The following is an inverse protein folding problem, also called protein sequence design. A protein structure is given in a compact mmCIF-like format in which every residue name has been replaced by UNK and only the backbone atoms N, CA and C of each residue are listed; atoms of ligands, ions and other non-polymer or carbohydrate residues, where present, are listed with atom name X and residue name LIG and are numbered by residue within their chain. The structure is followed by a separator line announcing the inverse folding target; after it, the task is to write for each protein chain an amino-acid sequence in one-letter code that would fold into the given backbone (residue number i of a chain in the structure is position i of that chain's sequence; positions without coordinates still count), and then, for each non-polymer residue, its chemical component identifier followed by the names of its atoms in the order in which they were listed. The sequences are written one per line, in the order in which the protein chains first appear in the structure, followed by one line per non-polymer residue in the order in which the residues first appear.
data_IF_876068120623
#
_entry.id   IF_876068120623
#
_cell.length_a   1.000
_cell.length_b   1.000
_cell.length_c   1.000
_cell.angle_alpha   90.00
_cell.angle_beta   90.00
_cell.angle_gamma   90.00
#
_symmetry.space_group_name_H-M   'P 1'
#
loop_
_entity.id
_entity.type
_entity.pdbx_description
1 polymer ?
#
# COMPACT_ATOMS: atom_id res chain seq x y z
N UNK A 1 -9.75 -9.52 49.06
CA UNK A 1 -10.07 -8.05 48.92
C UNK A 1 -8.91 -7.39 48.04
N UNK A 2 -9.04 -6.79 46.76
CA UNK A 2 -8.19 -6.42 45.46
C UNK A 2 -8.14 -4.88 46.22
N UNK A 3 -7.08 -4.28 45.73
CA UNK A 3 -6.72 -2.42 45.66
C UNK A 3 -7.81 -2.03 44.91
N UNK A 4 -8.29 -2.17 43.96
CA UNK A 4 -10.05 -1.82 43.48
C UNK A 4 -11.15 -1.58 44.66
N UNK A 5 -11.46 -2.48 45.52
CA UNK A 5 -12.14 -2.89 46.19
C UNK A 5 -12.03 -1.89 47.20
N UNK A 6 -10.76 -1.24 47.08
CA UNK A 6 -10.90 -0.21 47.94
C UNK A 6 -11.19 1.35 47.65
N UNK A 7 -12.53 1.42 47.12
CA UNK A 7 -12.79 2.33 46.23
C UNK A 7 -13.05 3.74 46.88
N UNK A 8 -13.21 3.88 48.20
CA UNK A 8 -13.53 5.24 49.17
C UNK A 8 -12.78 5.18 50.25
N UNK A 9 -11.96 6.02 50.61
CA UNK A 9 -11.02 5.51 51.63
C UNK A 9 -11.65 6.42 52.84
N UNK A 10 -12.30 5.74 53.27
CA UNK A 10 -13.25 5.76 54.76
C UNK A 10 -11.86 6.88 55.66
N UNK A 11 -12.30 8.01 56.28
CA UNK A 11 -11.28 8.95 57.06
C UNK A 11 -11.74 8.79 58.45
N UNK A 12 -13.16 8.50 58.54
CA UNK A 12 -13.81 8.24 59.84
C UNK A 12 -13.43 7.45 60.73
N UNK A 13 -13.83 7.73 62.45
CA UNK A 13 -13.38 6.76 63.19
C UNK A 13 -13.77 5.53 63.33
N UNK A 14 -13.11 4.65 62.71
CA UNK A 14 -13.29 3.53 62.96
C UNK A 14 -13.14 2.23 61.47
N UNK A 15 -12.75 3.25 60.45
CA UNK A 15 -11.78 2.41 59.00
C UNK A 15 -10.67 1.45 59.17
N UNK A 16 -9.92 1.11 60.90
CA UNK A 16 -8.82 1.25 60.90
C UNK A 16 -8.29 -0.24 59.75
N UNK A 17 -9.38 -1.15 59.78
CA UNK A 17 -8.56 -2.15 59.27
C UNK A 17 -8.70 -2.30 58.14
N UNK A 18 -9.53 -1.90 57.14
CA UNK A 18 -9.50 -1.54 55.38
C UNK A 18 -8.84 -0.51 55.15
N UNK A 19 -8.45 0.61 55.81
CA UNK A 19 -7.50 1.94 55.52
C UNK A 19 -6.48 0.98 55.38
N UNK A 20 -5.87 0.32 56.72
CA UNK A 20 -4.24 -0.43 56.64
C UNK A 20 -4.26 -1.28 55.63
N UNK A 21 -5.42 -1.94 55.46
CA UNK A 21 -5.51 -2.77 54.22
C UNK A 21 -4.55 -2.32 52.88
N UNK A 22 -5.36 -1.59 53.27
CA UNK A 22 -5.09 -0.63 51.48
C UNK A 22 -4.18 0.24 51.25
N UNK A 23 -3.24 1.07 52.31
CA UNK A 23 -1.73 1.30 52.61
C UNK A 23 -0.73 0.38 52.53
N UNK A 24 -0.74 -0.81 53.33
CA UNK A 24 -0.25 -2.05 53.42
C UNK A 24 0.08 -2.72 51.76
N UNK A 25 -1.16 -2.75 51.66
CA UNK A 25 -1.29 -3.75 49.92
C UNK A 25 -0.48 -3.04 49.13
N UNK A 26 -0.92 -1.34 48.95
CA UNK A 26 -0.48 -0.77 48.06
C UNK A 26 1.35 -0.33 48.33
N UNK A 27 1.64 -0.25 49.42
CA UNK A 27 3.06 -0.51 49.55
C UNK A 27 3.94 -1.87 49.01
N UNK A 28 3.16 -2.89 49.22
CA UNK A 28 3.69 -3.91 49.28
C UNK A 28 3.69 -4.25 48.25
N UNK A 29 2.86 -3.73 47.32
CA UNK A 29 2.85 -4.20 45.26
C UNK A 29 3.93 -2.94 45.14
N UNK A 30 3.83 -2.03 45.35
CA UNK A 30 4.74 -1.13 44.65
C UNK A 30 6.74 -1.60 45.24
N UNK A 31 6.39 -1.97 46.62
CA UNK A 31 7.57 -2.65 46.75
C UNK A 31 7.86 -4.15 45.65
N UNK A 32 7.45 -4.72 45.61
CA UNK A 32 7.63 -5.86 44.82
C UNK A 32 7.82 -5.28 43.30
N UNK A 33 7.43 -4.47 42.59
CA UNK A 33 7.89 -4.06 41.76
C UNK A 33 8.78 -3.43 41.54
N UNK A 34 9.83 -2.46 42.46
CA UNK A 34 10.87 -1.96 43.09
C UNK A 34 11.90 -3.12 43.21
N UNK A 35 11.75 -4.35 43.75
CA UNK A 35 12.89 -5.34 44.06
C UNK A 35 13.01 -6.02 42.46
N UNK A 36 12.12 -5.87 41.89
CA UNK A 36 12.07 -6.65 40.20
C UNK A 36 12.77 -5.73 39.45
N UNK A 37 12.08 -4.46 39.26
CA UNK A 37 13.29 -3.62 38.18
C UNK A 37 14.33 -2.83 38.57
N UNK A 38 14.46 -2.54 39.90
CA UNK A 38 15.08 -1.40 40.90
C UNK A 38 14.75 0.07 40.81
N UNK A 39 15.33 0.54 41.78
CA UNK A 39 14.91 2.16 42.31
C UNK A 39 15.31 2.85 40.74
N UNK A 40 16.45 2.83 40.35
CA UNK A 40 16.69 3.55 38.57
C UNK A 40 15.79 3.37 37.58
N UNK A 41 14.86 2.65 37.77
CA UNK A 41 13.62 2.43 36.78
C UNK A 41 12.96 2.46 36.97
N UNK A 42 12.29 2.21 38.51
CA UNK A 42 11.62 2.75 38.93
C UNK A 42 11.34 4.55 39.02
N UNK A 43 11.91 5.21 38.85
CA UNK A 43 12.46 6.50 39.31
C UNK A 43 12.04 7.13 37.72
N UNK A 44 12.39 6.49 36.73
CA UNK A 44 12.19 6.51 35.30
C UNK A 44 10.48 6.43 35.06
N UNK A 45 10.30 5.20 35.44
CA UNK A 45 8.33 5.10 35.71
C UNK A 45 7.69 6.32 35.82
N UNK A 46 8.15 6.32 36.98
CA UNK A 46 7.52 7.81 37.67
C UNK A 46 7.86 9.26 37.49
N UNK A 47 8.62 9.36 36.64
CA UNK A 47 9.17 10.48 36.08
C UNK A 47 8.21 10.46 34.30
N UNK A 48 7.96 9.73 33.98
CA UNK A 48 7.03 8.94 32.63
C UNK A 48 5.35 9.38 32.85
N UNK A 49 4.96 9.20 34.42
CA UNK A 49 3.90 8.79 34.57
C UNK A 49 3.66 10.96 34.93
N UNK A 50 4.62 11.57 35.90
CA UNK A 50 4.25 13.27 35.80
C UNK A 50 4.89 13.68 34.84
N UNK A 51 5.74 13.28 33.47
CA UNK A 51 5.86 13.81 32.34
C UNK A 51 4.25 14.14 31.56
N UNK A 52 3.21 13.12 31.39
CA UNK A 52 2.32 12.70 30.63
C UNK A 52 2.64 11.88 29.64
N UNK A 53 3.80 11.35 29.75
CA UNK A 53 4.68 10.45 28.44
C UNK A 53 3.33 9.00 28.47
N UNK A 54 3.20 8.87 26.83
CA UNK A 54 2.17 7.67 26.85
C UNK A 54 2.94 6.61 26.81
N UNK A 55 2.22 5.11 27.26
CA UNK A 55 3.06 4.22 27.19
C UNK A 55 2.98 3.71 25.89
N UNK A 56 2.59 4.02 24.59
CA UNK A 56 2.68 3.45 23.55
C UNK A 56 2.93 4.91 22.61
N UNK A 57 4.68 4.75 22.69
CA UNK A 57 5.21 5.65 22.15
C UNK A 57 5.39 5.84 20.59
N UNK A 58 4.81 6.86 19.85
CA UNK A 58 5.28 6.86 18.37
C UNK A 58 6.85 7.50 18.53
N UNK A 59 7.27 7.59 16.82
CA UNK A 59 8.42 8.32 16.67
C UNK A 59 8.65 9.84 17.07
N UNK A 60 7.45 10.08 17.65
CA UNK A 60 7.74 11.91 17.85
C UNK A 60 7.63 11.70 19.36
N UNK A 61 8.98 12.07 20.00
CA UNK A 61 9.31 12.12 21.42
C UNK A 61 8.92 13.25 22.36
N UNK A 62 7.97 13.86 21.61
CA UNK A 62 7.49 15.06 22.43
C UNK A 62 5.29 14.34 22.40
N UNK A 63 4.95 13.08 22.15
CA UNK A 63 3.60 12.50 22.39
C UNK A 63 3.56 12.99 23.81
N UNK A 64 2.15 13.74 24.17
CA UNK A 64 1.82 13.47 25.80
C UNK A 64 0.11 12.80 25.74
N UNK A 65 -0.07 12.48 26.93
CA UNK A 65 -1.42 12.24 27.37
C UNK A 65 -1.46 13.34 28.78
N UNK A 66 -2.91 14.06 28.59
CA UNK A 66 -3.59 14.79 29.87
C UNK A 66 -4.53 13.66 30.64
N UNK A 67 -4.87 12.24 30.11
CA UNK A 67 -5.38 11.41 30.58
C UNK A 67 -5.01 11.23 32.09
N UNK A 68 -6.19 11.41 33.13
CA UNK A 68 -5.74 10.35 34.89
C UNK A 68 -4.70 9.38 34.44
N UNK A 69 -3.86 8.79 35.47
CA UNK A 69 -3.22 7.91 35.55
C UNK A 69 -3.85 7.14 36.44
N UNK A 70 -4.68 6.10 35.63
CA UNK A 70 -5.15 4.93 36.64
C UNK A 70 -4.25 3.78 36.83
N UNK A 71 -4.44 2.71 37.74
CA UNK A 71 -3.74 1.52 37.62
C UNK A 71 -3.46 0.71 35.77
N UNK A 72 -4.32 1.06 35.15
CA UNK A 72 -4.09 0.22 33.77
C UNK A 72 -3.03 1.08 32.94
N UNK A 73 -2.46 2.53 32.69
CA UNK A 73 -1.43 3.44 32.66
C UNK A 73 -0.59 3.27 33.15
N UNK A 74 -0.47 3.06 34.85
CA UNK A 74 0.77 2.57 35.43
C UNK A 74 1.20 1.47 34.99
N UNK A 75 0.56 0.23 35.03
CA UNK A 75 1.04 -1.20 34.46
C UNK A 75 1.37 -1.14 33.30
N UNK A 76 1.02 -0.54 32.34
CA UNK A 76 1.61 -0.37 30.89
C UNK A 76 2.92 0.29 30.82
N UNK A 77 3.16 1.49 31.78
CA UNK A 77 4.18 1.94 31.86
C UNK A 77 5.28 1.30 32.79
N UNK A 78 5.21 0.51 34.13
CA UNK A 78 5.85 -0.43 35.00
C UNK A 78 6.77 -1.71 33.83
N UNK A 79 5.76 -1.90 32.90
CA UNK A 79 6.32 -2.88 31.96
C UNK A 79 7.13 -2.43 30.75
N UNK A 80 6.90 -1.16 30.14
CA UNK A 80 7.19 -0.91 29.01
C UNK A 80 8.53 0.10 29.01
N UNK A 81 8.36 1.15 30.12
CA UNK A 81 9.22 1.66 30.50
C UNK A 81 10.23 1.06 31.64
N UNK A 82 10.12 0.67 32.80
CA UNK A 82 10.69 0.07 33.83
C UNK A 82 11.12 -1.77 33.46
N UNK A 83 10.05 -2.12 32.23
CA UNK A 83 10.73 -3.71 31.89
C UNK A 83 10.13 -4.62 32.81
N UNK A 84 9.30 -4.52 33.75
CA UNK A 84 8.32 -5.72 34.39
C UNK A 84 7.64 -6.49 33.52
N UNK A 85 9.00 -7.72 34.23
CA UNK A 85 7.75 -9.20 33.54
C UNK A 85 6.75 -9.42 34.49
N UNK A 86 6.79 -9.78 35.50
CA UNK A 86 6.12 -9.94 36.94
C UNK A 86 4.52 -8.97 36.99
N UNK A 87 4.33 -7.58 36.47
CA UNK A 87 3.58 -6.63 37.44
C UNK A 87 2.04 -7.01 36.32
N UNK A 88 1.98 -7.80 35.71
CA UNK A 88 0.70 -8.34 35.21
C UNK A 88 0.62 -9.12 36.06
N UNK A 89 0.64 -10.20 36.43
CA UNK A 89 0.41 -11.48 37.27
C UNK A 89 0.03 -10.80 38.81
N UNK A 90 0.91 -9.85 39.46
CA UNK A 90 0.81 -8.92 40.83
C UNK A 90 -0.50 -7.91 40.48
N UNK A 91 -0.48 -7.24 39.56
CA UNK A 91 -2.00 -6.69 39.53
C UNK A 91 -3.44 -7.53 39.21
N UNK A 92 -3.13 -8.67 38.66
CA UNK A 92 -4.23 -9.79 38.63
C UNK A 92 -4.76 -10.28 39.90
N UNK A 93 -3.78 -10.49 40.85
CA UNK A 93 -4.02 -11.10 42.04
C UNK A 93 -3.98 -10.14 43.29
N UNK A 94 -3.46 -8.61 43.63
CA UNK A 94 -3.60 -7.62 44.47
C UNK A 94 -4.19 -6.48 43.89
N UNK A 95 -4.58 -6.19 43.05
CA UNK A 95 -5.10 -4.75 42.63
C UNK A 95 -6.66 -4.67 42.14
N UNK A 96 -6.42 -5.99 40.59
CA UNK A 96 -8.28 -5.59 40.00
C UNK A 96 -8.69 -6.29 40.61
N UNK A 97 -10.08 -5.57 40.11
CA UNK A 97 -11.27 -7.05 40.72
C UNK A 97 -11.74 -8.50 40.01
N UNK A 98 -12.61 -9.02 40.06
CA UNK A 98 -12.71 -10.03 39.00
C UNK A 98 -13.33 -9.64 37.98
N UNK A 99 -13.81 -8.47 37.80
CA UNK A 99 -14.74 -8.01 36.42
C UNK A 99 -13.66 -7.41 35.59
N UNK A 100 -12.77 -6.68 36.61
CA UNK A 100 -11.26 -6.42 35.48
C UNK A 100 -10.29 -7.52 34.93
N UNK A 101 -10.41 -8.56 35.73
CA UNK A 101 -9.69 -9.59 35.00
C UNK A 101 -9.90 -10.00 33.39
N UNK A 102 -10.92 -10.20 33.05
CA UNK A 102 -11.49 -10.19 31.52
C UNK A 102 -10.69 -9.16 30.24
N UNK A 103 -10.32 -7.88 31.32
CA UNK A 103 -9.48 -7.03 30.27
C UNK A 103 -8.26 -7.52 30.13
N UNK A 104 -7.17 -8.46 31.17
CA UNK A 104 -5.91 -8.58 30.74
C UNK A 104 -5.99 -9.74 29.33
N UNK A 105 -6.93 -10.50 29.11
CA UNK A 105 -6.51 -11.42 28.12
C UNK A 105 -7.12 -10.84 26.37
N UNK A 106 -8.00 -9.50 26.66
CA UNK A 106 -7.48 -8.43 25.77
C UNK A 106 -6.80 -7.59 25.64
N UNK A 107 -6.32 -7.37 27.01
CA UNK A 107 -4.49 -6.62 26.55
C UNK A 107 -3.58 -7.54 26.44
N UNK A 108 -3.42 -8.70 26.20
CA UNK A 108 -2.30 -9.74 26.13
C UNK A 108 -2.70 -9.89 24.36
N UNK A 109 -3.89 -10.18 23.89
CA UNK A 109 -4.58 -10.47 22.64
C UNK A 109 -3.95 -8.78 21.69
N UNK A 110 -4.17 -7.51 22.08
CA UNK A 110 -3.88 -6.43 21.73
C UNK A 110 -2.63 -6.17 21.75
N UNK A 111 -1.56 -6.81 22.69
CA UNK A 111 -0.18 -6.51 22.70
C UNK A 111 0.59 -7.20 21.49
N UNK A 112 0.13 -8.64 21.73
CA UNK A 112 0.69 -9.25 20.58
C UNK A 112 0.38 -8.85 19.24
N UNK A 113 -1.10 -8.43 18.87
CA UNK A 113 -1.13 -7.93 17.54
C UNK A 113 -0.01 -6.38 17.52
N UNK A 114 -0.34 -5.44 18.14
CA UNK A 114 0.34 -4.70 18.32
C UNK A 114 1.95 -4.47 18.18
N UNK A 115 2.62 -5.53 18.66
CA UNK A 115 3.76 -6.17 18.25
C UNK A 115 4.17 -6.72 16.75
N UNK A 116 2.98 -7.13 16.30
CA UNK A 116 2.93 -7.70 14.79
C UNK A 116 3.04 -6.54 14.00
N UNK A 117 2.35 -5.71 14.13
CA UNK A 117 1.90 -4.53 13.52
C UNK A 117 3.34 -3.72 13.52
N UNK A 118 3.93 -3.54 14.64
CA UNK A 118 5.09 -2.23 14.85
C UNK A 118 6.35 -3.44 13.75
N UNK A 119 6.49 -4.68 13.97
CA UNK A 119 7.41 -5.42 13.43
C UNK A 119 7.16 -5.34 11.65
N UNK A 120 5.81 -5.34 11.26
CA UNK A 120 5.27 -4.83 9.61
C UNK A 120 5.45 -3.51 9.55
N UNK A 121 5.44 -2.83 10.10
CA UNK A 121 5.76 -1.49 10.42
C UNK A 121 6.75 -1.21 9.73
N UNK A 122 8.04 -1.64 10.22
CA UNK A 122 9.54 -2.09 10.57
C UNK A 122 9.73 -0.07 10.84
N UNK A 123 10.19 0.55 9.89
CA UNK A 123 10.27 2.32 10.12
C UNK A 123 9.36 2.98 10.89
N UNK A 124 7.96 2.56 10.01
CA UNK A 124 6.35 3.35 9.86
C UNK A 124 6.16 2.77 11.59
N UNK A 125 6.28 3.78 12.26
CA UNK A 125 5.59 3.44 13.45
C UNK A 125 3.98 3.27 13.63
N UNK A 126 3.08 2.20 14.56
CA UNK A 126 1.86 2.42 14.50
C UNK A 126 1.38 3.86 14.72
N UNK A 127 0.24 3.79 13.69
CA UNK A 127 -0.83 5.27 14.11
C UNK A 127 -1.16 5.79 15.36
N UNK A 128 -1.01 6.71 15.58
CA UNK A 128 -1.48 7.93 16.57
C UNK A 128 -2.57 7.21 17.30
N UNK A 129 -3.94 6.68 16.16
CA UNK A 129 -5.19 6.17 16.45
C UNK A 129 -4.99 5.08 17.47
N UNK A 130 -4.14 4.24 16.86
CA UNK A 130 -3.44 2.41 17.76
C UNK A 130 -2.92 2.90 18.85
N UNK A 131 -2.14 3.57 18.92
CA UNK A 131 -1.26 3.90 20.46
C UNK A 131 -1.79 5.00 20.98
N UNK A 132 -2.61 5.81 21.22
CA UNK A 132 -4.05 6.09 22.19
C UNK A 132 -4.81 5.06 22.59
N UNK A 133 -5.67 4.22 21.49
CA UNK A 133 -7.09 3.22 21.85
C UNK A 133 -5.84 2.13 22.58
N UNK A 134 -4.55 1.86 22.49
CA UNK A 134 -3.64 0.98 23.35
C UNK A 134 -3.64 1.21 24.49
N UNK A 135 -2.81 2.75 24.59
CA UNK A 135 -2.95 3.66 26.11
C UNK A 135 -4.06 3.36 26.37
N UNK A 136 -5.33 3.82 26.33
CA UNK A 136 -6.21 4.09 26.73
C UNK A 136 -7.32 2.63 27.27
N UNK A 137 -6.78 1.82 26.58
CA UNK A 137 -7.28 -0.02 26.89
C UNK A 137 -8.45 -0.31 26.41
N UNK A 138 -8.87 0.57 25.31
CA UNK A 138 -10.05 0.22 24.10
C UNK A 138 -9.64 -0.44 23.30
N UNK A 139 -9.13 -2.04 23.98
CA UNK A 139 -8.40 -3.30 22.54
C UNK A 139 -9.60 -3.40 22.17
N UNK A 140 -11.11 -3.08 22.02
CA UNK A 140 -11.91 -3.31 20.70
C UNK A 140 -11.34 -2.69 19.28
N UNK A 141 -11.63 -1.27 19.96
CA UNK A 141 -11.01 -0.40 18.87
C UNK A 141 -9.57 -0.39 18.70
N UNK A 142 -8.92 -0.40 19.32
CA UNK A 142 -7.48 -1.09 18.93
C UNK A 142 -7.56 -1.88 17.79
N UNK A 143 -8.21 -3.19 17.78
CA UNK A 143 -8.15 -4.27 17.43
C UNK A 143 -8.53 -3.92 16.29
N UNK A 144 -9.36 -3.36 15.58
CA UNK A 144 -9.83 -2.57 14.18
C UNK A 144 -9.19 -1.51 13.57
N UNK A 145 -8.33 -0.72 14.78
CA UNK A 145 -7.24 0.68 14.06
C UNK A 145 -6.24 -0.14 13.52
N UNK A 146 -5.59 -1.71 14.41
CA UNK A 146 -4.44 -2.29 13.91
C UNK A 146 -4.67 -3.12 12.62
N UNK A 147 -5.99 -3.75 12.07
CA UNK A 147 -6.43 -4.63 10.86
C UNK A 147 -6.40 -3.32 10.06
N UNK A 148 -6.92 -1.87 10.08
CA UNK A 148 -6.51 -0.81 8.85
C UNK A 148 -5.27 -0.48 8.72
N UNK A 149 -4.78 -0.33 9.87
CA UNK A 149 -3.26 -0.17 9.54
C UNK A 149 -2.42 -1.18 8.58
N UNK A 150 -2.66 -2.57 8.98
CA UNK A 150 -2.51 -3.86 8.42
C UNK A 150 -2.59 -3.54 6.89
N UNK A 151 -3.76 -3.22 6.81
CA UNK A 151 -4.12 -3.48 5.26
C UNK A 151 -3.32 -2.10 4.88
N UNK A 152 -3.05 -0.81 5.56
CA UNK A 152 -2.38 0.04 4.92
C UNK A 152 -0.98 -0.41 4.52
N UNK A 153 -0.46 -1.03 5.49
CA UNK A 153 1.38 -1.54 4.93
C UNK A 153 1.43 -2.56 4.24
N UNK A 154 0.47 -3.07 3.87
CA UNK A 154 0.20 -4.52 2.84
C UNK A 154 0.12 -3.64 1.50
N UNK A 155 -0.63 -2.41 1.20
CA UNK A 155 -0.72 -1.57 0.15
C UNK A 155 0.97 -0.63 -0.47
N UNK A 156 1.32 -0.28 0.77
CA UNK A 156 2.60 0.39 0.93
C UNK A 156 3.70 -0.84 0.45
N UNK A 157 3.36 -1.56 0.85
CA UNK A 157 4.65 -2.64 0.49
C UNK A 157 4.24 -3.32 -0.92
N UNK A 158 3.03 -3.20 -1.54
CA UNK A 158 3.23 -3.52 -2.68
C UNK A 158 3.26 -2.21 -3.99
N UNK A 159 2.95 -0.26 -3.19
CA UNK A 159 3.69 0.34 -3.83
C UNK A 159 5.69 0.47 -3.31
N UNK A 160 6.02 0.00 -2.62
CA UNK A 160 7.21 -0.37 -2.46
C UNK A 160 7.80 -1.48 -3.73
N UNK A 161 7.01 -2.31 -3.72
CA UNK A 161 7.83 -3.19 -4.76
C UNK A 161 7.54 -2.81 -6.22
N UNK A 162 6.93 -2.21 -6.41
CA UNK A 162 6.13 -1.11 -7.80
C UNK A 162 7.31 0.21 -8.01
N UNK A 163 8.04 0.91 -7.20
CA UNK A 163 8.54 2.18 -7.74
C UNK A 163 10.04 1.50 -8.07
N UNK A 164 10.35 0.29 -6.97
CA UNK A 164 11.09 -0.40 -6.98
C UNK A 164 11.93 -1.18 -8.14
N UNK A 165 10.73 -1.94 -9.24
CA UNK A 165 10.58 -2.31 -10.42
C UNK A 165 10.66 -0.74 -11.54
N UNK A 166 10.18 0.23 -11.16
CA UNK A 166 10.59 1.42 -11.88
C UNK A 166 11.78 2.44 -11.74
N UNK A 167 12.18 1.97 -10.53
CA UNK A 167 13.54 2.52 -10.40
C UNK A 167 13.36 3.80 -9.92
N UNK A 168 12.29 4.42 -8.95
CA UNK A 168 12.08 5.55 -8.31
C UNK A 168 12.05 5.06 -6.27
N UNK A 169 11.32 6.28 -5.97
CA UNK A 169 10.35 6.10 -4.33
C UNK A 169 9.63 6.63 -4.63
N UNK A 170 8.58 6.54 -3.53
CA UNK A 170 7.86 7.36 -2.80
C UNK A 170 8.17 8.63 -1.73
N UNK A 171 7.08 9.85 -1.41
CA UNK A 171 7.62 10.86 -0.49
C UNK A 171 7.87 9.84 0.63
N UNK A 172 7.86 10.68 1.86
CA UNK A 172 7.98 10.52 3.11
C UNK A 172 6.55 10.90 4.04
N UNK A 173 6.14 11.86 3.17
CA UNK A 173 4.56 12.40 3.32
C UNK A 173 3.45 10.89 3.92
N UNK A 174 3.83 9.74 2.97
CA UNK A 174 2.91 8.72 3.64
C UNK A 174 3.14 8.08 5.02
N UNK A 175 4.37 7.91 5.16
CA UNK A 175 5.09 7.78 6.44
C UNK A 175 4.22 8.47 7.26
N UNK A 176 4.62 9.71 7.00
CA UNK A 176 4.24 11.21 8.24
C UNK A 176 2.40 11.00 8.26
N UNK A 177 2.05 10.57 7.40
CA UNK A 177 0.41 10.81 7.33
C UNK A 177 -0.11 9.40 7.99
N UNK A 178 0.59 8.26 8.25
CA UNK A 178 -0.14 7.07 8.74
C UNK A 178 0.22 7.26 9.84
N UNK A 179 1.47 7.67 10.52
CA UNK A 179 2.26 7.81 11.67
C UNK A 179 1.43 8.49 12.53
N UNK A 180 0.98 9.40 12.27
CA UNK A 180 0.15 10.95 12.59
C UNK A 180 -1.54 10.55 12.73
N UNK A 181 -1.81 9.55 11.89
CA UNK A 181 -3.51 9.30 12.35
C UNK A 181 -3.94 9.13 13.24
N UNK A 182 -4.75 10.12 13.80
CA UNK A 182 -5.48 9.91 14.98
C UNK A 182 -7.06 9.32 14.96
N UNK A 183 -7.27 9.48 13.74
CA UNK A 183 -8.88 8.74 13.48
C UNK A 183 -8.67 7.62 12.47
N UNK A 184 -9.56 7.65 11.67
CA UNK A 184 -9.77 6.79 10.53
C UNK A 184 -8.51 6.39 9.58
N UNK A 185 -8.23 5.50 9.01
CA UNK A 185 -7.20 5.71 7.89
C UNK A 185 -7.82 5.54 6.60
N UNK A 186 -8.76 5.63 5.86
CA UNK A 186 -9.55 5.15 4.81
C UNK A 186 -8.65 6.76 3.88
N UNK A 187 -8.28 7.99 4.17
CA UNK A 187 -7.88 9.13 3.86
C UNK A 187 -6.47 8.36 3.14
N UNK A 188 -6.04 8.04 4.19
CA UNK A 188 -3.82 6.95 4.48
C UNK A 188 -4.20 6.44 3.15
N UNK A 189 -5.00 5.47 3.18
CA UNK A 189 -5.21 3.76 1.93
C UNK A 189 -5.16 4.63 0.86
N UNK A 190 -6.34 5.52 0.90
CA UNK A 190 -6.56 6.45 -0.55
C UNK A 190 -5.80 6.70 -1.25
N UNK A 191 -4.58 7.70 -0.29
CA UNK A 191 -3.32 8.55 -0.76
C UNK A 191 -2.32 7.36 -1.47
N UNK A 192 -2.02 6.11 -0.87
CA UNK A 192 -1.42 4.85 -1.24
C UNK A 192 -1.93 4.51 -2.45
N UNK A 193 -2.93 3.95 -2.32
CA UNK A 193 -3.76 3.48 -3.73
C UNK A 193 -3.45 4.41 -4.88
N UNK A 194 -3.72 5.39 -4.61
CA UNK A 194 -3.57 6.96 -5.87
C UNK A 194 -2.32 6.37 -6.34
N UNK A 195 -1.27 6.66 -5.42
CA UNK A 195 0.66 5.97 -5.84
C UNK A 195 0.81 4.96 -6.47
N UNK A 196 -0.03 3.64 -5.66
CA UNK A 196 0.10 2.60 -6.59
C UNK A 196 -0.46 2.24 -7.92
N UNK A 197 -1.68 3.18 -7.75
CA UNK A 197 -2.54 2.85 -9.34
C UNK A 197 -1.69 3.50 -10.36
N UNK A 198 -0.91 5.06 -10.36
CA UNK A 198 0.17 5.31 -10.75
C UNK A 198 1.18 4.94 -11.16
N UNK A 199 1.99 4.03 -10.34
CA UNK A 199 3.27 3.59 -9.96
C UNK A 199 2.77 1.71 -11.22
N UNK A 200 1.58 1.22 -11.40
CA UNK A 200 0.98 0.67 -12.51
C UNK A 200 1.29 1.01 -13.57
N UNK A 201 0.58 2.42 -14.01
CA UNK A 201 0.88 3.24 -15.61
C UNK A 201 2.18 3.13 -15.40
N UNK A 202 3.30 4.13 -14.75
CA UNK A 202 4.20 4.12 -14.95
C UNK A 202 5.04 2.58 -15.50
N UNK A 203 5.12 1.20 -14.49
CA UNK A 203 5.60 0.26 -14.90
C UNK A 203 4.75 -0.04 -16.72
N UNK A 204 3.52 0.34 -16.55
CA UNK A 204 3.39 -0.25 -18.41
C UNK A 204 3.98 0.95 -19.53
N UNK A 205 4.07 2.45 -18.88
CA UNK A 205 5.25 3.10 -19.71
C UNK A 205 6.82 2.58 -20.03
N UNK A 206 7.31 1.90 -18.87
CA UNK A 206 8.83 1.37 -18.45
C UNK A 206 8.77 0.43 -19.60
N UNK A 207 7.63 -1.36 -19.67
CA UNK A 207 7.31 -2.04 -20.72
C UNK A 207 7.10 -1.71 -21.68
N UNK A 208 6.60 -0.76 -22.28
CA UNK A 208 6.10 -0.16 -24.01
C UNK A 208 7.31 0.13 -24.28
N UNK A 209 8.27 1.31 -23.52
CA UNK A 209 9.71 1.52 -23.70
C UNK A 209 10.48 0.53 -24.18
N UNK A 210 10.43 -0.38 -23.31
CA UNK A 210 11.57 -1.63 -23.72
C UNK A 210 11.09 -2.26 -24.66
N UNK A 211 10.26 -2.53 -25.38
CA UNK A 211 9.25 -3.29 -26.48
C UNK A 211 9.84 -2.36 -27.71
N UNK A 212 10.08 -0.70 -27.95
CA UNK A 212 10.01 -0.32 -28.78
C UNK A 212 11.67 -0.67 -29.37
N UNK A 213 12.61 -1.04 -28.79
CA UNK A 213 14.09 -1.12 -28.69
C UNK A 213 14.15 -2.31 -29.58
N UNK A 214 13.32 -2.78 -28.95
CA UNK A 214 13.23 -4.59 -29.55
C UNK A 214 13.61 -4.28 -31.88
N UNK A 215 12.40 -3.72 -32.28
CA UNK A 215 11.24 -3.59 -33.09
C UNK A 215 12.43 -2.21 -33.62
N UNK A 216 12.67 -1.50 -33.31
CA UNK A 216 12.62 0.04 -33.84
C UNK A 216 14.36 0.84 -33.27
N UNK A 217 15.17 -0.15 -32.97
CA UNK A 217 16.06 0.22 -32.33
C UNK A 217 17.60 0.88 -33.15
N UNK A 218 16.80 1.29 -34.76
CA UNK A 218 18.22 1.44 -35.26
C UNK A 218 17.94 2.85 -35.95
N UNK A 219 17.09 3.95 -35.60
CA UNK A 219 16.82 5.27 -35.87
C UNK A 219 16.54 5.78 -34.52
N UNK A 220 18.16 6.65 -34.34
CA UNK A 220 18.55 6.67 -33.15
C UNK A 220 18.36 8.02 -32.37
N UNK A 221 16.87 8.73 -32.92
CA UNK A 221 16.46 9.64 -32.51
C UNK A 221 15.48 9.88 -31.30
N UNK A 222 14.13 9.08 -31.79
CA UNK A 222 12.94 8.52 -31.42
C UNK A 222 13.99 8.28 -29.52
N UNK A 223 14.23 7.05 -29.49
CA UNK A 223 14.50 6.94 -28.37
C UNK A 223 14.79 7.82 -26.93
N UNK A 224 15.63 8.40 -27.40
CA UNK A 224 16.26 9.41 -26.18
C UNK A 224 15.09 10.08 -26.20
N UNK A 225 14.08 10.44 -26.65
CA UNK A 225 13.02 11.35 -26.43
C UNK A 225 12.29 10.21 -25.40
N UNK A 226 11.91 9.49 -25.30
CA UNK A 226 11.15 8.23 -24.45
C UNK A 226 11.76 8.10 -23.05
N UNK A 227 13.17 7.57 -23.21
CA UNK A 227 14.00 7.47 -21.27
C UNK A 227 13.97 8.79 -21.03
N UNK A 228 14.36 9.85 -21.77
CA UNK A 228 14.09 11.47 -20.69
C UNK A 228 12.56 11.26 -20.04
N UNK A 229 11.17 11.24 -20.71
CA UNK A 229 10.02 11.57 -20.72
C UNK A 229 9.78 10.35 -19.30
N UNK A 230 10.72 9.40 -19.67
CA UNK A 230 10.27 8.33 -18.39
C UNK A 230 11.37 8.79 -17.10
N UNK A 231 12.38 9.65 -17.28
CA UNK A 231 12.85 10.16 -16.36
C UNK A 231 12.28 11.16 -15.60
N UNK A 232 11.33 12.08 -16.51
CA UNK A 232 11.09 13.11 -15.72
C UNK A 232 9.39 12.20 -15.32
N UNK A 233 9.23 11.53 -15.66
CA UNK A 233 7.89 10.47 -14.80
C UNK A 233 7.81 10.03 -13.59
N UNK A 234 9.51 9.41 -13.01
CA UNK A 234 10.21 9.17 -12.41
C UNK A 234 10.41 10.04 -11.07
N UNK A 235 11.12 11.14 -11.32
CA UNK A 235 10.85 12.60 -10.75
C UNK A 235 10.17 13.17 -10.08
N UNK A 236 9.54 13.29 -11.03
CA UNK A 236 8.01 13.92 -10.56
C UNK A 236 7.16 12.78 -9.70
N UNK A 237 7.18 11.48 -9.67
CA UNK A 237 6.62 11.02 -8.51
C UNK A 237 7.51 10.53 -7.47
N UNK A 238 9.11 10.73 -7.26
CA UNK A 238 9.54 10.80 -6.13
C UNK A 238 9.39 12.15 -5.55
N UNK A 239 8.48 13.16 -5.93
CA UNK A 239 8.76 14.41 -5.54
C UNK A 239 7.22 14.86 -5.23
N UNK A 240 6.14 13.61 -5.35
CA UNK A 240 4.40 13.74 -4.61
C UNK A 240 4.38 14.20 -5.75
N UNK A 241 4.53 14.82 -7.37
CA UNK A 241 3.91 15.44 -8.13
C UNK A 241 2.78 14.03 -9.02
N UNK A 242 2.44 13.81 -8.57
CA UNK A 242 1.38 12.85 -9.34
C UNK A 242 1.05 13.22 -11.01
N UNK A 243 0.48 14.41 -11.09
CA UNK A 243 0.25 14.95 -12.21
C UNK A 243 0.95 15.10 -13.09
N UNK A 244 2.08 15.39 -12.93
CA UNK A 244 3.53 15.34 -14.14
C UNK A 244 3.71 13.91 -14.60
N UNK A 245 3.90 13.19 -13.19
CA UNK A 245 4.34 11.45 -14.02
C UNK A 245 3.12 10.69 -14.24
N UNK A 246 1.55 11.28 -14.07
CA UNK A 246 0.90 10.45 -15.23
C UNK A 246 0.96 10.98 -16.38
N UNK A 247 0.80 12.33 -16.54
CA UNK A 247 0.56 13.37 -18.10
C UNK A 247 2.16 12.69 -18.92
N UNK A 248 3.63 12.47 -18.48
CA UNK A 248 4.57 11.95 -18.74
C UNK A 248 4.13 10.41 -19.29
N UNK A 249 3.74 9.74 -17.99
CA UNK A 249 3.74 8.52 -18.59
C UNK A 249 2.98 8.09 -20.07
N UNK A 250 1.62 8.82 -20.07
CA UNK A 250 0.74 8.31 -20.85
C UNK A 250 1.04 8.76 -21.89
N UNK A 251 2.41 10.05 -22.56
CA UNK A 251 2.98 10.41 -23.01
C UNK A 251 3.74 9.09 -23.65
N UNK A 252 4.95 8.51 -22.82
CA UNK A 252 5.22 7.50 -23.32
C UNK A 252 4.34 6.42 -23.69
N UNK A 253 3.30 5.82 -23.23
CA UNK A 253 2.42 4.53 -23.38
C UNK A 253 1.83 5.38 -25.52
N UNK A 254 1.41 6.40 -25.09
CA UNK A 254 0.32 6.79 -26.71
C UNK A 254 1.75 7.14 -27.65
N UNK A 255 2.94 7.13 -27.49
CA UNK A 255 4.01 7.68 -28.54
C UNK A 255 4.43 6.15 -29.17
N UNK A 256 4.28 5.32 -28.21
CA UNK A 256 4.48 3.41 -28.64
C UNK A 256 3.42 2.92 -29.51
N UNK A 257 2.23 3.32 -29.00
CA UNK A 257 0.49 2.83 -29.58
C UNK A 257 0.56 3.94 -30.73
N UNK A 258 0.62 4.59 -31.05
CA UNK A 258 0.68 5.53 -32.09
C UNK A 258 1.71 5.35 -32.52
N UNK A 259 2.41 4.90 -32.69
CA UNK A 259 3.34 4.12 -33.51
C UNK A 259 3.15 2.63 -34.65
N UNK A 260 2.24 1.76 -33.62
CA UNK A 260 1.66 1.11 -34.51
C UNK A 260 0.91 0.85 -35.35
N UNK A 261 0.30 2.05 -35.07
CA UNK A 261 -0.78 2.94 -36.67
C UNK A 261 -0.61 3.68 -37.37
N UNK A 262 0.68 4.27 -37.39
CA UNK A 262 1.23 5.23 -38.44
C UNK A 262 2.45 4.15 -38.81
N UNK A 263 3.09 3.47 -38.27
CA UNK A 263 3.76 2.12 -39.20
C UNK A 263 3.06 1.60 -40.18
N UNK A 264 1.44 1.11 -40.37
CA UNK A 264 1.37 0.78 -40.80
C UNK A 264 0.98 2.02 -42.35
N UNK A 265 0.90 3.00 -41.92
CA UNK A 265 0.59 3.77 -42.93
C UNK A 265 1.92 4.39 -43.83
N UNK A 266 2.88 4.15 -43.25
CA UNK A 266 4.40 4.05 -43.58
C UNK A 266 4.86 3.26 -44.37
N UNK A 267 4.43 2.27 -44.41
CA UNK A 267 4.89 0.67 -45.02
C UNK A 267 3.61 1.00 -46.26
N UNK A 268 2.45 1.29 -45.74
CA UNK A 268 1.51 1.32 -47.16
C UNK A 268 1.66 2.31 -48.37
N UNK A 269 2.77 3.61 -47.82
CA UNK A 269 2.71 4.49 -48.55
C UNK A 269 4.25 3.39 -49.35
N UNK A 270 5.11 3.28 -48.62
CA UNK A 270 6.24 2.57 -49.26
C UNK A 270 5.94 1.63 -50.51
N UNK A 271 4.94 0.44 -50.07
CA UNK A 271 4.88 -0.76 -50.92
C UNK A 271 3.99 0.27 -52.09
N UNK A 272 2.78 1.34 -52.23
CA UNK A 272 2.12 2.22 -53.06
C UNK A 272 3.09 2.48 -54.01
N UNK A 273 4.19 3.46 -53.38
CA UNK A 273 5.41 3.58 -54.14
C UNK A 273 6.38 2.97 -55.30
N UNK A 274 6.97 1.87 -54.29
CA UNK A 274 7.39 0.51 -55.46
C UNK A 274 6.19 0.38 -56.24
N UNK A 275 4.84 -0.17 -56.11
CA UNK A 275 4.02 -0.34 -57.10
C UNK A 275 3.52 0.20 -58.25
N UNK A 276 3.61 1.43 -57.66
CA UNK A 276 3.80 2.39 -58.34
C UNK A 276 4.86 2.60 -59.25
N UNK A 277 6.29 2.90 -59.01
CA UNK A 277 7.16 2.62 -59.81
C UNK A 277 7.73 1.10 -60.97
N UNK A 278 6.94 0.23 -60.46
CA UNK A 278 7.16 -0.88 -60.79
C UNK A 278 5.91 -1.14 -62.35
N UNK A 279 4.84 0.02 -61.97
CA UNK A 279 4.05 -0.30 -63.13
C UNK A 279 4.18 0.90 -64.16
N UNK A 280 4.85 2.25 -63.60
CA UNK A 280 5.19 2.91 -64.55
C UNK A 280 6.61 2.55 -65.63
N UNK A 281 7.21 1.83 -64.89
CA UNK A 281 8.57 1.14 -65.58
C UNK A 281 7.96 0.09 -66.65
N UNK A 282 6.76 -0.36 -65.97
CA UNK A 282 6.55 -1.76 -67.06
C UNK A 282 5.33 -0.78 -68.44
N UNK A 283 4.47 -0.11 -67.79
CA UNK A 283 4.10 0.46 -69.11
C UNK A 283 5.26 1.36 -70.28
N UNK A 284 6.50 1.94 -69.75
CA UNK A 284 7.29 2.36 -70.16
C UNK A 284 8.28 0.93 -71.39
N UNK A 285 8.28 -0.05 -71.02
CA UNK A 285 8.76 -0.93 -71.33
C UNK A 285 7.64 -1.68 -73.08
N UNK A 286 6.17 -1.76 -72.55
CA UNK A 286 5.22 -2.23 -73.68
C UNK A 286 5.30 -0.87 -74.60
N UNK A 287 5.74 0.19 -74.78
CA UNK A 287 5.85 1.46 -75.87
C UNK A 287 7.06 1.42 -76.52
N UNK A 288 7.63 0.10 -77.06
CA UNK A 288 8.80 -0.07 -77.61
C UNK A 288 8.75 -1.52 -77.74
N UNK A 289 7.91 -2.53 -78.09
CA UNK A 289 7.62 -3.37 -78.67
C UNK A 289 6.19 -3.74 -79.39
N UNK A 290 6.18 -2.71 -80.46
CA UNK A 290 5.42 -3.30 -81.42
C UNK A 290 5.93 -2.60 -83.26
N UNK A 291 6.80 -3.58 -83.53
CA UNK A 291 6.52 -4.32 -85.27
C UNK A 291 6.84 -5.18 -85.36
N UNK A 292 5.95 -5.83 -86.76
CA UNK A 292 6.03 -7.09 -86.63
C UNK A 292 5.64 -8.31 -85.74
N UNK A 293 5.14 -9.39 -86.04
CA UNK A 293 4.32 -9.72 -87.87
C UNK A 293 3.39 -11.20 -87.52
N UNK A 294 2.30 -10.89 -88.65
CA UNK A 294 1.06 -12.46 -88.51
C UNK A 294 1.15 -13.12 -88.16
N UNK A 295 0.07 -14.23 -87.96
CA UNK A 295 -0.07 -15.53 -88.26
C UNK A 295 -1.21 -16.16 -87.45
N UNK A 296 -2.54 -16.27 -87.55
CA UNK A 296 -3.70 -17.18 -87.79
C UNK A 296 -3.48 -18.31 -86.89
N UNK A 297 -4.73 -18.81 -86.28
CA UNK A 297 -5.27 -20.44 -86.36
C UNK A 297 -6.46 -20.02 -85.35
N UNK A 298 -7.35 -20.73 -86.07
CA UNK A 298 -8.87 -20.99 -85.38
C UNK A 298 -8.62 -22.12 -84.29
N UNK A 299 -9.34 -22.39 -83.09
CA UNK A 299 -10.25 -23.59 -83.10
C UNK A 299 -11.19 -23.00 -81.82
N UNK A 300 -12.33 -24.31 -81.82
CA UNK A 300 -13.70 -23.85 -80.93
C UNK A 300 -13.71 -24.66 -79.78
N UNK A 301 -14.91 -24.25 -78.98
CA UNK A 301 -15.52 -25.31 -78.60
C UNK A 301 -14.99 -25.65 -76.76
N UNK A 302 -15.55 -25.26 -76.24
CA UNK A 302 -17.27 -25.35 -75.57
C UNK A 302 -17.58 -25.31 -73.96
N UNK A 303 -18.78 -25.31 -73.62
CA UNK A 303 -19.40 -25.64 -72.39
C UNK A 303 -19.02 -25.31 -70.52
N UNK A 304 -20.09 -24.08 -70.77
CA UNK A 304 -20.92 -23.90 -69.45
C UNK A 304 -20.83 -24.55 -68.29
N UNK A 305 -21.58 -23.60 -67.16
CA UNK A 305 -21.64 -24.73 -66.46
C UNK A 305 -22.25 -23.57 -64.84
N UNK A 306 -23.31 -23.42 -64.75
CA UNK A 306 -23.64 -22.62 -63.90
C UNK A 306 -24.38 -23.53 -62.58
N UNK A 307 -24.08 -23.14 -61.24
CA UNK A 307 -24.55 -22.59 -60.31
C UNK A 307 -24.43 -22.59 -59.10
N UNK A 308 -25.00 -21.90 -58.19
CA UNK A 308 -25.61 -21.36 -57.12
C UNK A 308 -24.76 -21.86 -55.51
N UNK A 309 -25.01 -20.81 -54.61
CA UNK A 309 -25.42 -21.60 -53.09
C UNK A 309 -24.74 -21.27 -52.06
N UNK A 310 -25.26 -20.16 -51.25
CA UNK A 310 -25.62 -20.12 -49.89
C UNK A 310 -24.56 -20.04 -48.98
N UNK A 311 -24.73 -18.41 -47.98
CA UNK A 311 -24.69 -18.49 -46.68
C UNK A 311 -24.45 -19.93 -45.96
N UNK A 312 -23.44 -19.13 -44.75
CA UNK A 312 -23.32 -19.26 -43.23
C UNK A 312 -22.90 -18.50 -42.49
N UNK A 313 -23.53 -17.90 -41.69
CA UNK A 313 -22.73 -17.43 -40.91
C UNK A 313 -22.98 -17.86 -39.69
N UNK A 314 -22.24 -18.23 -38.39
CA UNK A 314 -22.68 -18.81 -37.09
C UNK A 314 -21.22 -18.29 -36.80
N UNK A 315 -21.57 -18.57 -34.89
CA UNK A 315 -22.24 -17.66 -33.58
C UNK A 315 -20.89 -17.44 -32.43
N UNK A 316 -20.52 -16.17 -31.85
CA UNK A 316 -20.43 -15.69 -30.87
C UNK A 316 -21.26 -16.67 -29.75
N UNK A 317 -20.35 -17.50 -29.30
CA UNK A 317 -20.21 -18.30 -28.18
C UNK A 317 -20.54 -17.13 -26.33
N UNK A 318 -21.55 -17.00 -26.01
CA UNK A 318 -21.67 -15.82 -24.57
C UNK A 318 -21.55 -16.92 -23.79
N UNK A 319 -21.04 -16.34 -22.65
CA UNK A 319 -20.37 -16.87 -21.31
C UNK A 319 -21.65 -17.40 -20.17
N UNK A 320 -22.23 -18.10 -19.28
CA UNK A 320 -22.95 -18.81 -18.31
C UNK A 320 -22.22 -17.72 -17.53
N UNK A 321 -23.71 -16.71 -16.63
CA UNK A 321 -24.36 -15.58 -15.78
C UNK A 321 -24.31 -16.82 -14.53
N UNK A 322 -23.34 -16.33 -13.58
CA UNK A 322 -24.00 -17.01 -11.96
C UNK A 322 -24.65 -16.59 -11.47
N UNK A 323 -25.79 -17.18 -10.71
CA UNK A 323 -27.17 -16.53 -9.88
C UNK A 323 -26.25 -16.49 -8.57
N UNK A 324 -26.75 -15.61 -7.40
CA UNK A 324 -26.10 -15.50 -6.32
C UNK A 324 -26.83 -16.40 -5.19
N UNK A 325 -26.17 -17.29 -4.46
CA UNK A 325 -26.70 -17.48 -2.85
C UNK A 325 -26.88 -16.57 -2.20
#
# INVERSE_FOLDING_TARGET
MTLNDWSDPDFTDGAGDRERFGYNASFWVVQQIVDEIGVDKMQTVLKAVADGTPAYLGPDTAERTDAPTGWERFLDLVERVGGSKTATTLFQDQVVTAADRSLFDQRATAQSAYTALTTHGAEWAPPAVVRTQMGDWKFTYAAASINASEACLVLRDQLGAAVQEIGTTYTSELRSAYESASGPLDAVTAKIQVQLDLATVMLKAARADRSSHGILGSVGLLGNDIDATLNEARDAFARGDLATAEQRSRKVIDAVDGETSAGLLRVGIAVALVAAATVLMRRRRRVTASTNDDGDAELEANVDVQFDGATAAAPVAAAPTLDPE
#
